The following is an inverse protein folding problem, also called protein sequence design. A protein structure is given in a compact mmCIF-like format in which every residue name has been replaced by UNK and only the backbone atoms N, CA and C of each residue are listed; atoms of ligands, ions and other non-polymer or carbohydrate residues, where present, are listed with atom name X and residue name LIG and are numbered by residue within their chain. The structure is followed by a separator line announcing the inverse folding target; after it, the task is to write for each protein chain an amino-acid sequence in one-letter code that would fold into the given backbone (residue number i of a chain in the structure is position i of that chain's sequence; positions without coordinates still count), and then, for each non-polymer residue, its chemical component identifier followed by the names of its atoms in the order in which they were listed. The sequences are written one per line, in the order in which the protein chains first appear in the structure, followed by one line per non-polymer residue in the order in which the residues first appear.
data_IF_764197417571
#
_entry.id   IF_764197417571
#
_cell.length_a   1.000
_cell.length_b   1.000
_cell.length_c   1.000
_cell.angle_alpha   90.00
_cell.angle_beta   90.00
_cell.angle_gamma   90.00
#
_symmetry.space_group_name_H-M   'P 1'
#
loop_
_entity.id
_entity.type
_entity.pdbx_description
1 polymer ?
#
# COMPACT_ATOMS: atom_id res chain seq x y z
N UNK A 1 14.27 11.25 -10.79
CA UNK A 1 12.75 10.76 -10.76
C UNK A 1 11.95 12.00 -10.31
N UNK A 2 11.34 12.36 -11.19
CA UNK A 2 10.16 13.67 -10.80
C UNK A 2 8.99 12.89 -9.76
N UNK A 3 8.56 11.63 -10.58
CA UNK A 3 7.40 10.65 -10.28
C UNK A 3 7.94 9.46 -10.85
N UNK A 4 7.52 8.40 -10.38
CA UNK A 4 7.50 7.34 -9.88
C UNK A 4 7.34 5.95 -9.30
N UNK A 5 7.50 5.05 -9.68
CA UNK A 5 7.59 3.74 -8.60
C UNK A 5 8.62 3.61 -7.80
N UNK A 6 8.64 3.07 -6.67
CA UNK A 6 9.97 2.04 -6.22
C UNK A 6 9.71 0.69 -5.21
N UNK A 7 10.15 -0.11 -5.42
CA UNK A 7 10.22 -1.47 -5.06
C UNK A 7 11.06 -2.11 -5.25
N UNK A 8 11.21 -3.85 -4.67
CA UNK A 8 11.80 -4.46 -4.97
C UNK A 8 12.40 -5.35 -6.31
N UNK A 9 10.94 -5.18 -7.11
CA UNK A 9 11.76 -6.21 -8.46
C UNK A 9 9.90 -5.43 -9.03
N UNK A 10 9.97 -4.76 -10.24
CA UNK A 10 9.08 -4.16 -10.87
C UNK A 10 8.96 -4.19 -12.22
N UNK A 11 8.84 -5.78 -13.05
CA UNK A 11 8.68 -6.07 -14.13
C UNK A 11 7.59 -6.42 -15.06
N UNK A 12 6.78 -6.69 -13.86
CA UNK A 12 5.19 -6.54 -14.43
C UNK A 12 4.01 -5.49 -13.55
N UNK A 13 4.85 -4.53 -13.41
CA UNK A 13 4.09 -2.89 -12.96
C UNK A 13 3.15 -2.29 -13.48
N UNK A 14 2.05 -2.09 -14.16
CA UNK A 14 1.38 -1.39 -15.07
C UNK A 14 1.23 0.06 -14.57
N UNK A 15 1.66 0.26 -13.15
CA UNK A 15 1.44 1.57 -12.95
C UNK A 15 2.26 2.98 -13.68
N UNK A 16 3.51 2.52 -14.60
CA UNK A 16 3.88 3.20 -15.47
C UNK A 16 2.80 3.66 -16.63
N UNK A 17 2.61 2.55 -17.33
CA UNK A 17 1.61 2.73 -18.28
C UNK A 17 -0.15 3.78 -17.49
N UNK A 18 -0.56 3.15 -16.78
CA UNK A 18 -1.96 3.62 -16.16
C UNK A 18 -1.51 5.39 -15.79
N UNK A 19 -0.37 5.88 -15.30
CA UNK A 19 -0.14 7.13 -14.65
C UNK A 19 0.02 7.99 -15.73
N UNK A 20 1.06 7.62 -17.13
CA UNK A 20 1.36 8.41 -18.21
C UNK A 20 0.00 8.34 -19.00
N UNK A 21 -0.74 7.78 -19.33
CA UNK A 21 -2.21 7.55 -19.84
C UNK A 21 -3.00 8.89 -19.21
N UNK A 22 -3.56 8.66 -17.77
CA UNK A 22 -4.30 9.64 -16.79
C UNK A 22 -3.86 10.81 -16.92
N UNK A 23 -2.23 11.13 -17.14
CA UNK A 23 -1.59 12.33 -16.17
C UNK A 23 -0.70 12.96 -17.13
N UNK A 24 -0.37 12.71 -18.12
CA UNK A 24 0.40 13.12 -18.96
C UNK A 24 1.52 13.62 -18.82
N UNK A 25 2.13 12.97 -17.66
CA UNK A 25 3.53 12.90 -17.42
C UNK A 25 4.55 11.75 -17.23
N UNK A 26 5.96 12.03 -17.11
CA UNK A 26 6.66 10.63 -17.20
C UNK A 26 6.77 10.08 -16.06
N UNK A 27 6.54 9.19 -16.21
CA UNK A 27 6.29 8.06 -15.03
C UNK A 27 7.53 6.95 -14.70
N UNK A 28 8.48 7.10 -14.02
CA UNK A 28 10.09 6.08 -13.59
C UNK A 28 9.09 5.10 -12.77
N UNK A 29 10.20 3.73 -13.11
CA UNK A 29 10.09 2.37 -12.74
C UNK A 29 11.53 2.47 -12.37
N UNK A 30 11.72 2.54 -10.60
CA UNK A 30 13.02 2.38 -10.14
C UNK A 30 12.93 1.26 -8.86
N UNK A 31 13.22 0.29 -9.58
CA UNK A 31 13.64 -0.84 -8.78
C UNK A 31 14.99 -0.98 -7.54
N UNK A 32 14.50 -0.96 -6.42
CA UNK A 32 15.69 -0.52 -5.33
C UNK A 32 15.35 -2.07 -4.82
N UNK A 33 16.45 -3.21 -5.35
CA UNK A 33 17.02 -4.54 -4.49
C UNK A 33 16.85 -4.52 -3.49
N UNK A 34 17.93 -3.70 -2.74
CA UNK A 34 17.76 -3.76 -1.19
C UNK A 34 17.12 -2.55 -0.44
N UNK A 35 16.82 -2.76 1.06
CA UNK A 35 16.44 -1.39 2.09
C UNK A 35 17.52 -0.10 1.85
N UNK A 36 18.83 -0.81 2.10
CA UNK A 36 19.73 0.35 2.10
C UNK A 36 19.79 1.07 1.06
N UNK A 37 19.24 0.58 -0.31
CA UNK A 37 19.43 1.48 -1.18
C UNK A 37 17.73 2.37 -1.58
N UNK A 38 17.03 2.35 -0.91
CA UNK A 38 15.46 2.53 -0.53
C UNK A 38 15.68 3.60 0.43
N UNK A 39 16.76 3.45 1.46
CA UNK A 39 16.93 4.21 2.81
C UNK A 39 18.39 5.18 1.89
N UNK A 40 18.84 5.32 1.27
CA UNK A 40 19.28 6.11 0.66
C UNK A 40 18.61 6.91 -0.55
N UNK A 41 17.56 6.46 -1.17
CA UNK A 41 16.95 6.97 -2.04
C UNK A 41 15.98 8.16 -1.35
N UNK A 42 15.22 8.01 -0.08
CA UNK A 42 14.35 9.06 0.28
C UNK A 42 15.20 9.67 1.39
N UNK A 43 16.54 9.47 1.62
CA UNK A 43 17.58 10.78 2.54
C UNK A 43 17.32 11.62 1.03
N UNK A 44 18.21 11.49 0.20
CA UNK A 44 18.37 12.83 -0.95
C UNK A 44 16.80 13.44 -1.24
N UNK A 45 15.71 12.83 -1.02
CA UNK A 45 14.27 13.49 -1.95
C UNK A 45 14.39 14.16 -2.40
N UNK A 46 14.57 13.71 -3.61
CA UNK A 46 15.18 14.07 -5.21
C UNK A 46 13.37 13.66 -5.85
N UNK A 47 12.63 13.79 -5.44
CA UNK A 47 11.50 13.55 -6.40
C UNK A 47 10.26 14.24 -5.70
N UNK A 48 8.81 14.11 -6.23
CA UNK A 48 7.94 15.21 -6.32
C UNK A 48 6.68 14.15 -5.75
N UNK A 49 6.82 12.89 -6.11
CA UNK A 49 5.67 12.18 -5.81
C UNK A 49 6.05 10.73 -5.64
N UNK A 50 5.64 9.65 -5.05
CA UNK A 50 5.95 8.49 -5.56
C UNK A 50 5.47 7.26 -5.09
N UNK A 51 5.13 6.26 -5.77
CA UNK A 51 4.13 5.31 -5.40
C UNK A 51 5.16 4.18 -4.52
N UNK A 52 5.18 3.38 -3.97
CA UNK A 52 5.77 2.32 -2.86
C UNK A 52 5.09 0.69 -3.08
N UNK A 53 6.00 0.42 -3.71
CA UNK A 53 4.86 -1.52 -3.40
C UNK A 53 6.45 -2.37 -2.75
N UNK A 54 5.75 -3.26 -2.58
CA UNK A 54 6.59 -4.66 -2.06
C UNK A 54 8.30 -4.41 -2.25
N UNK A 55 9.01 -4.92 -1.03
CA UNK A 55 8.45 -4.63 0.11
C UNK A 55 8.63 -3.74 1.42
N UNK A 56 8.58 -2.46 0.67
CA UNK A 56 9.15 -1.34 1.31
C UNK A 56 8.14 -0.48 1.99
N UNK A 57 6.37 -0.47 1.81
CA UNK A 57 5.76 -0.11 2.35
C UNK A 57 5.18 0.35 3.76
N UNK A 58 6.44 -0.55 4.92
CA UNK A 58 6.56 -0.52 5.69
C UNK A 58 7.59 0.63 6.22
N UNK A 59 8.78 -0.04 5.59
CA UNK A 59 10.03 0.67 5.56
C UNK A 59 10.25 2.42 5.75
N UNK A 60 9.25 2.74 4.78
CA UNK A 60 9.38 3.93 4.13
C UNK A 60 8.59 4.83 5.26
N UNK A 61 7.61 4.63 5.88
CA UNK A 61 7.24 5.03 7.03
C UNK A 61 8.02 6.15 7.81
N UNK A 62 9.08 5.47 8.17
CA UNK A 62 10.42 5.87 9.01
C UNK A 62 10.61 7.40 8.67
N UNK A 63 10.61 7.73 7.60
CA UNK A 63 10.85 8.95 6.68
C UNK A 63 9.69 10.16 6.24
N UNK A 64 8.53 9.45 6.53
CA UNK A 64 7.30 10.52 6.44
C UNK A 64 7.34 11.62 7.80
N UNK A 65 7.23 12.32 7.34
CA UNK A 65 6.69 13.86 8.55
C UNK A 65 5.60 13.97 8.91
N UNK A 66 4.72 13.23 8.04
CA UNK A 66 2.85 13.06 8.05
C UNK A 66 2.87 11.28 7.55
N UNK A 67 1.58 11.18 8.46
CA UNK A 67 1.07 9.88 7.76
C UNK A 67 -0.17 9.89 8.09
N UNK A 68 -0.81 9.82 6.73
CA UNK A 68 -2.41 9.48 6.85
C UNK A 68 -3.02 8.42 7.82
N UNK A 69 -4.31 8.56 8.52
CA UNK A 69 -4.60 8.05 9.49
C UNK A 69 -4.55 6.36 9.11
N UNK A 70 -5.29 6.53 8.09
CA UNK A 70 -5.48 5.03 7.04
C UNK A 70 -4.79 4.24 6.76
N UNK A 71 -3.37 4.88 6.39
CA UNK A 71 -2.27 4.55 6.14
C UNK A 71 -1.19 4.06 7.40
N UNK A 72 -1.44 4.96 8.76
CA UNK A 72 -0.92 4.29 9.72
C UNK A 72 -2.13 3.28 10.63
N UNK A 73 -3.54 3.36 10.15
CA UNK A 73 -4.22 1.92 10.94
C UNK A 73 -3.71 0.67 10.03
N UNK A 74 -3.73 0.57 8.56
CA UNK A 74 -2.91 -0.31 8.24
C UNK A 74 -1.17 -0.72 8.20
N UNK A 75 -0.67 0.39 8.79
CA UNK A 75 0.87 -0.09 8.69
C UNK A 75 1.58 0.14 7.25
N UNK A 76 1.07 0.50 6.46
CA UNK A 76 1.82 1.01 4.90
C UNK A 76 1.36 1.88 4.65
N UNK A 77 2.38 2.64 3.75
CA UNK A 77 2.81 3.30 3.18
C UNK A 77 3.09 3.25 1.95
N UNK A 78 2.09 3.77 0.74
CA UNK A 78 2.29 2.75 -0.81
C UNK A 78 2.00 4.24 -1.79
N UNK A 79 2.32 5.33 -1.23
CA UNK A 79 2.32 6.48 -1.98
C UNK A 79 3.21 7.58 -0.67
N UNK A 80 3.80 8.65 -1.45
CA UNK A 80 4.64 9.72 -1.26
C UNK A 80 4.38 10.72 -1.64
N UNK A 81 4.27 11.89 -1.13
CA UNK A 81 4.52 13.54 -1.57
C UNK A 81 5.71 14.21 -0.72
N UNK A 82 6.18 14.45 -1.48
CA UNK A 82 7.15 15.82 -1.19
C UNK A 82 7.02 16.88 -1.43
N UNK A 83 6.74 17.43 0.23
CA UNK A 83 6.16 18.91 -0.28
C UNK A 83 7.55 20.32 0.65
N UNK A 84 8.28 20.36 0.17
CA UNK A 84 9.42 21.59 0.20
C UNK A 84 10.73 20.38 0.70
N UNK A 85 10.86 19.25 0.77
CA UNK A 85 11.28 18.46 1.62
C UNK A 85 10.95 17.71 2.91
N UNK A 86 9.42 17.87 3.04
CA UNK A 86 8.66 16.89 4.26
C UNK A 86 8.29 15.86 3.49
N UNK A 87 8.00 14.85 3.81
CA UNK A 87 7.60 13.93 3.17
C UNK A 87 6.11 13.38 3.55
N UNK A 88 5.06 13.47 3.40
CA UNK A 88 3.82 13.49 3.24
C UNK A 88 3.65 11.42 2.71
N UNK A 89 3.15 10.79 3.95
CA UNK A 89 2.82 9.00 3.83
C UNK A 89 1.24 9.04 3.34
N UNK A 90 0.80 8.32 2.69
CA UNK A 90 -0.74 7.95 2.11
C UNK A 90 -0.92 6.66 1.63
N UNK A 91 -1.90 6.01 2.13
CA UNK A 91 -2.41 4.80 1.62
C UNK A 91 -3.29 4.64 0.52
N UNK A 92 -3.39 4.31 -0.58
CA UNK A 92 -4.27 4.24 -1.63
C UNK A 92 -5.04 2.98 -2.42
N UNK A 93 -4.47 1.98 -1.39
CA UNK A 93 -5.12 0.64 -1.65
C UNK A 93 -6.65 0.68 -0.89
N UNK A 94 -6.23 1.09 0.32
CA UNK A 94 -7.33 1.49 1.35
C UNK A 94 -9.17 2.02 0.07
N UNK A 95 -8.81 3.12 0.04
CA UNK A 95 -9.89 3.39 -0.99
C UNK A 95 -10.29 3.06 -2.15
N UNK A 96 -9.20 2.60 -2.93
CA UNK A 96 -9.05 1.52 -4.03
C UNK A 96 -9.82 0.86 -3.61
N UNK A 97 -9.65 -0.26 -2.96
CA UNK A 97 -10.13 -1.58 -2.38
C UNK A 97 -11.86 -1.27 -1.76
N UNK A 98 -11.74 -0.12 -1.23
CA UNK A 98 -13.55 0.18 -0.62
C UNK A 98 -14.16 0.61 -2.04
N UNK A 99 -13.61 0.86 -3.22
CA UNK A 99 -14.63 1.40 -4.46
C UNK A 99 -14.99 0.29 -4.97
N UNK A 100 -13.62 -0.57 -5.25
CA UNK A 100 -13.94 -1.47 -5.73
C UNK A 100 -15.32 -2.62 -5.59
N UNK A 101 -14.82 -2.62 -3.68
CA UNK A 101 -16.16 -3.72 -3.13
C UNK A 101 -17.57 -2.88 -3.31
N UNK A 102 -17.69 -1.20 -3.92
CA UNK A 102 -19.02 -0.71 -3.82
C UNK A 102 -19.28 -1.12 -5.30
N UNK A 103 -18.67 -1.05 -6.17
CA UNK A 103 -18.27 -0.81 -8.05
C UNK A 103 -19.23 -2.48 -7.77
N UNK A 104 -18.70 -3.49 -7.18
CA UNK A 104 -19.50 -4.68 -7.37
C UNK A 104 -20.67 -5.22 -6.60
N UNK A 105 -21.19 -4.05 -5.79
CA UNK A 105 -21.90 -4.69 -4.93
C UNK A 105 -21.75 -5.62 -3.53
N UNK A 106 -20.33 -5.35 -2.96
CA UNK A 106 -19.99 -6.13 -2.00
C UNK A 106 -20.44 -5.84 -1.11
N UNK A 107 -20.69 -6.44 0.37
CA UNK A 107 -21.77 -5.83 1.30
C UNK A 107 -21.00 -6.64 2.84
N UNK A 108 -19.85 -6.35 3.50
CA UNK A 108 -19.54 -6.55 4.36
C UNK A 108 -19.99 -6.38 5.64
N UNK A 109 -21.44 -5.70 6.14
CA UNK A 109 -22.60 -5.67 7.45
C UNK A 109 -22.65 -6.95 8.22
N UNK A 110 -22.53 -7.32 8.77
CA UNK A 110 -22.98 -7.90 9.49
C UNK A 110 -22.35 -9.86 8.90
N UNK A 111 -21.51 -9.61 7.99
CA UNK A 111 -21.38 -10.67 7.36
C UNK A 111 -20.09 -11.23 7.79
N UNK A 112 -19.75 -12.56 7.37
CA UNK A 112 -18.60 -13.50 8.04
C UNK A 112 -17.54 -13.53 6.67
N UNK A 113 -16.38 -12.59 6.76
CA UNK A 113 -15.52 -12.19 6.28
C UNK A 113 -14.31 -13.32 6.31
N UNK A 114 -14.16 -14.33 4.84
CA UNK A 114 -12.44 -15.12 4.82
C UNK A 114 -11.59 -14.07 3.84
N UNK A 115 -10.79 -14.16 4.55
CA UNK A 115 -9.73 -13.70 3.43
C UNK A 115 -8.40 -14.75 3.67
N UNK A 116 -8.00 -14.85 2.43
CA UNK A 116 -7.06 -16.02 1.70
C UNK A 116 -5.68 -15.42 1.23
N UNK A 117 -4.88 -15.69 2.13
CA UNK A 117 -3.49 -15.13 2.72
C UNK A 117 -3.24 -14.26 3.24
N UNK A 118 -1.78 -13.76 3.33
CA UNK A 118 -1.41 -13.00 4.61
C UNK A 118 -0.27 -12.16 3.71
N UNK A 119 -0.80 -11.71 2.27
CA UNK A 119 0.08 -11.03 0.90
C UNK A 119 0.25 -9.52 1.33
N UNK A 120 0.81 -9.01 0.74
CA UNK A 120 0.91 -7.03 0.73
C UNK A 120 -0.36 -6.32 0.41
N UNK A 121 -1.75 -6.90 0.48
CA UNK A 121 -3.15 -6.11 0.39
C UNK A 121 -3.99 -7.02 1.64
N UNK A 122 -3.25 -7.95 2.63
CA UNK A 122 -3.95 -8.51 3.71
C UNK A 122 -4.96 -7.28 4.71
N UNK A 123 -3.73 -6.41 5.19
CA UNK A 123 -3.83 -5.38 5.85
C UNK A 123 -5.53 -4.43 5.43
N UNK A 124 -4.90 -4.05 4.52
CA UNK A 124 -6.37 -3.32 3.45
C UNK A 124 -7.62 -3.54 3.72
N UNK A 125 -7.53 -5.17 3.10
CA UNK A 125 -8.82 -5.61 3.10
C UNK A 125 -9.50 -6.44 4.22
N UNK A 126 -8.82 -6.43 5.25
CA UNK A 126 -8.92 -6.55 6.99
C UNK A 126 -9.99 -5.43 7.46
N UNK A 127 -8.61 -4.53 6.96
CA UNK A 127 -9.39 -2.64 7.77
C UNK A 127 -10.72 -2.51 6.88
N UNK A 128 -10.80 -2.95 5.70
CA UNK A 128 -12.12 -2.13 5.18
C UNK A 128 -12.98 -3.08 5.36
N UNK A 129 -12.95 -4.52 5.67
CA UNK A 129 -13.79 -5.25 5.94
C UNK A 129 -13.84 -4.86 7.33
N UNK A 130 -13.48 -4.81 8.00
CA UNK A 130 -13.61 -4.36 9.62
C UNK A 130 -14.47 -2.69 9.79
N UNK A 131 -14.02 -1.99 9.26
CA UNK A 131 -14.99 -0.64 9.10
C UNK A 131 -15.69 -0.44 8.45
N UNK A 132 -16.42 -1.34 7.67
CA UNK A 132 -17.50 -1.57 6.99
C UNK A 132 -18.39 -2.70 7.78
N UNK A 133 -18.11 -3.07 9.00
CA UNK A 133 -19.36 -3.78 9.97
C UNK A 133 -19.09 -5.21 9.66
N UNK A 134 -18.07 -5.70 9.09
CA UNK A 134 -18.05 -7.38 9.51
C UNK A 134 -18.32 -7.72 10.64
N UNK A 135 -18.84 -8.97 11.05
CA UNK A 135 -19.30 -9.60 12.18
C UNK A 135 -18.16 -10.57 12.67
N UNK A 136 -17.45 -10.90 11.09
CA UNK A 136 -16.62 -11.83 11.84
C UNK A 136 -15.78 -11.80 10.70
N UNK A 137 -14.65 -11.98 10.90
CA UNK A 137 -13.34 -11.31 9.64
C UNK A 137 -12.42 -12.73 10.80
N UNK A 138 -12.03 -14.02 8.95
CA UNK A 138 -11.10 -15.00 9.44
C UNK A 138 -9.78 -14.96 7.95
N UNK A 139 -8.54 -14.84 8.56
CA UNK A 139 -7.55 -15.08 7.80
C UNK A 139 -6.99 -16.48 7.71
N UNK A 140 -6.73 -17.03 6.76
CA UNK A 140 -6.28 -18.33 6.25
C UNK A 140 -4.92 -18.27 5.65
N UNK A 141 -3.88 -18.89 5.79
CA UNK A 141 -2.58 -18.71 5.83
C UNK A 141 -1.82 -20.11 5.42
N UNK A 142 -1.13 -20.55 4.53
CA UNK A 142 -0.33 -21.53 4.65
C UNK A 142 0.82 -21.51 5.85
N UNK A 143 1.10 -20.04 6.33
CA UNK A 143 2.18 -20.12 7.54
C UNK A 143 1.80 -19.24 8.53
N UNK A 144 0.73 -19.75 8.89
CA UNK A 144 -0.36 -18.97 9.95
C UNK A 144 0.30 -18.36 11.39
N UNK A 145 0.43 -16.95 11.99
CA UNK A 145 0.43 -16.78 12.93
C UNK A 145 -0.68 -17.11 14.09
N UNK A 146 -0.52 -17.53 14.73
CA UNK A 146 -1.46 -17.54 16.18
C UNK A 146 -1.66 -16.50 16.71
N UNK A 147 -0.75 -15.78 17.24
CA UNK A 147 -0.93 -14.71 17.61
C UNK A 147 -1.95 -13.40 16.83
N UNK A 148 -1.56 -13.51 15.51
CA UNK A 148 -2.44 -12.54 14.23
C UNK A 148 -4.00 -13.11 14.36
N UNK A 149 -4.41 -14.39 15.04
CA UNK A 149 -5.66 -15.11 14.62
C UNK A 149 -5.86 -15.40 13.47
N UNK A 150 -4.07 -15.92 12.95
CA UNK A 150 -4.12 -16.55 11.56
C UNK A 150 -4.86 -18.21 11.78
N UNK A 151 -5.59 -18.64 10.75
CA UNK A 151 -6.04 -20.02 11.00
C UNK A 151 -5.18 -20.59 9.45
N UNK A 152 -5.06 -21.97 9.35
CA UNK A 152 -4.71 -22.76 8.83
C UNK A 152 -5.60 -22.96 7.40
#
# INVERSE_FOLDING_TARGET
MEYGLIGGRLGHSYSKVIHEMLCGYRYDLCPLPTEEEVRAFLTRRQFRAINVTIPYKLVVMEYCSYIDPHAKAINAVNTIVNRNGLLYGYNTDYPGFSYLCDAHGVEFKDRTVLILGTGGTHNTTWAVAHDRGAKQIYTVSRHPDPEKGEQT
#
